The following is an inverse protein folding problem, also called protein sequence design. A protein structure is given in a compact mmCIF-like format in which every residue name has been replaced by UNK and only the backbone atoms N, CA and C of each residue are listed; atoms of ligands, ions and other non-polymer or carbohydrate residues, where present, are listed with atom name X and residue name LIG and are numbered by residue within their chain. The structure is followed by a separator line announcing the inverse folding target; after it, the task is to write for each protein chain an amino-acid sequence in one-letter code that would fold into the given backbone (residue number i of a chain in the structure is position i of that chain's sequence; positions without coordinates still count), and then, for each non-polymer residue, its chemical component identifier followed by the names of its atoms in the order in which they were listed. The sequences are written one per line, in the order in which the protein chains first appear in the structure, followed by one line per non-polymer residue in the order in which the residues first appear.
data_IF_637702233974
#
_entry.id   IF_637702233974
#
_cell.length_a   1.000
_cell.length_b   1.000
_cell.length_c   1.000
_cell.angle_alpha   90.00
_cell.angle_beta   90.00
_cell.angle_gamma   90.00
#
_symmetry.space_group_name_H-M   'P 1'
#
loop_
_entity.id
_entity.type
_entity.pdbx_description
1 polymer ?
#
# COMPACT_ATOMS: atom_id res chain seq x y z
N UNK A 1 -43.43 34.63 -25.32
CA UNK A 1 -43.12 33.83 -24.31
C UNK A 1 -41.88 32.83 -25.29
N UNK A 2 -40.51 33.43 -25.66
CA UNK A 2 -39.95 32.66 -26.20
C UNK A 2 -38.48 32.66 -25.54
N UNK A 3 -38.24 34.12 -25.15
CA UNK A 3 -36.76 34.57 -24.39
C UNK A 3 -36.50 33.44 -22.76
N UNK A 4 -37.67 33.69 -22.24
CA UNK A 4 -37.60 32.77 -20.87
C UNK A 4 -37.47 31.77 -20.55
N UNK A 5 -36.95 30.87 -21.46
CA UNK A 5 -36.99 29.04 -21.38
C UNK A 5 -35.29 29.32 -21.74
N UNK A 6 -34.84 29.76 -22.44
CA UNK A 6 -33.45 29.80 -23.59
C UNK A 6 -32.85 30.11 -21.99
N UNK A 7 -32.66 30.97 -21.18
CA UNK A 7 -31.81 31.07 -19.66
C UNK A 7 -31.76 30.44 -18.55
N UNK A 8 -33.18 29.27 -18.41
CA UNK A 8 -32.76 28.16 -17.50
C UNK A 8 -32.86 27.35 -17.74
N UNK A 9 -32.32 26.54 -19.81
CA UNK A 9 -31.22 26.10 -19.94
C UNK A 9 -29.95 26.40 -19.72
N UNK A 10 -29.46 27.32 -20.10
CA UNK A 10 -28.18 28.24 -19.69
C UNK A 10 -27.54 28.27 -18.51
N UNK A 11 -28.43 28.16 -16.90
CA UNK A 11 -28.27 28.17 -16.01
C UNK A 11 -27.97 26.78 -15.62
N UNK A 12 -28.36 25.27 -15.21
CA UNK A 12 -28.77 24.04 -15.78
C UNK A 12 -27.28 23.27 -15.63
N UNK A 13 -26.83 24.05 -17.15
CA UNK A 13 -25.17 23.48 -17.37
C UNK A 13 -24.08 23.87 -16.71
N UNK A 14 -24.55 25.10 -16.33
CA UNK A 14 -23.20 25.43 -15.09
C UNK A 14 -22.94 25.05 -13.92
N UNK A 15 -23.60 24.10 -13.47
CA UNK A 15 -23.90 23.27 -11.79
C UNK A 15 -23.08 21.94 -12.06
N UNK A 16 -22.54 21.13 -13.30
CA UNK A 16 -22.05 20.19 -13.76
C UNK A 16 -20.51 19.63 -13.86
N UNK A 17 -20.06 20.55 -13.63
CA UNK A 17 -18.40 20.55 -13.69
C UNK A 17 -17.53 20.73 -12.69
N UNK A 18 -18.41 20.92 -11.73
CA UNK A 18 -17.31 20.36 -9.83
C UNK A 18 -17.64 19.02 -9.74
N UNK A 19 -17.29 18.30 -10.61
CA UNK A 19 -16.74 17.25 -9.93
C UNK A 19 -15.66 16.96 -9.95
N UNK A 20 -15.57 17.68 -8.59
CA UNK A 20 -13.95 17.50 -7.84
C UNK A 20 -13.23 15.92 -7.92
N UNK A 21 -12.82 15.70 -9.20
CA UNK A 21 -11.59 14.67 -9.02
C UNK A 21 -11.01 15.37 -7.86
N UNK A 22 -11.22 14.76 -6.86
CA UNK A 22 -10.32 14.41 -5.72
C UNK A 22 -8.69 14.21 -6.06
N UNK A 23 -7.92 14.59 -7.09
CA UNK A 23 -6.43 14.23 -6.99
C UNK A 23 -5.90 14.29 -5.83
N UNK A 24 -5.67 13.40 -5.32
CA UNK A 24 -4.80 13.34 -3.74
C UNK A 24 -3.37 13.45 -4.47
N UNK A 25 -3.04 14.89 -3.71
CA UNK A 25 -1.52 15.60 -3.97
C UNK A 25 -1.30 13.99 -4.17
N UNK A 26 0.04 14.11 -4.81
CA UNK A 26 1.14 13.07 -4.59
C UNK A 26 2.03 13.03 -3.02
N UNK A 27 1.32 12.02 -2.12
CA UNK A 27 2.03 12.66 -1.37
C UNK A 27 3.86 12.46 -0.81
N UNK A 28 4.70 13.18 -1.32
CA UNK A 28 5.99 13.23 -1.21
C UNK A 28 6.41 12.12 -0.49
N UNK A 29 7.03 11.26 -0.89
CA UNK A 29 7.53 9.93 0.73
C UNK A 29 8.58 9.51 0.07
N UNK A 30 9.69 9.40 1.07
CA UNK A 30 11.29 8.54 0.82
C UNK A 30 10.84 6.97 0.90
N UNK A 31 12.03 6.26 -0.28
CA UNK A 31 11.61 5.12 -0.42
C UNK A 31 12.58 4.44 0.49
N UNK A 32 12.65 3.97 1.45
CA UNK A 32 13.29 2.86 2.65
C UNK A 32 13.14 1.59 2.32
N UNK A 33 14.52 0.81 2.11
CA UNK A 33 14.54 -0.60 1.57
C UNK A 33 15.06 -1.66 2.66
N UNK A 34 14.55 -2.56 2.53
CA UNK A 34 14.89 -3.51 3.60
C UNK A 34 14.53 -4.83 3.25
N UNK A 35 15.29 -5.90 3.47
CA UNK A 35 15.32 -7.37 3.46
C UNK A 35 14.78 -8.26 4.80
N UNK A 36 14.08 -9.51 4.33
CA UNK A 36 13.80 -10.60 5.03
C UNK A 36 14.64 -11.58 4.38
N UNK A 37 15.00 -12.20 5.05
CA UNK A 37 15.89 -13.67 3.94
C UNK A 37 15.14 -15.15 5.02
N UNK A 38 14.48 -16.15 4.14
CA UNK A 38 14.32 -16.78 4.88
C UNK A 38 14.94 -18.37 3.93
N UNK A 39 14.76 -19.37 4.24
CA UNK A 39 15.18 -20.60 3.37
C UNK A 39 15.40 -20.90 1.76
N UNK A 40 14.28 -20.39 1.67
CA UNK A 40 13.76 -20.69 0.28
C UNK A 40 13.26 -19.06 -0.39
N UNK A 41 13.69 -18.26 0.04
CA UNK A 41 13.43 -17.11 -0.46
C UNK A 41 13.90 -16.00 -0.13
N UNK A 42 13.57 -14.56 -0.66
CA UNK A 42 14.16 -13.21 -0.07
C UNK A 42 12.78 -12.50 -0.34
N UNK A 43 12.26 -11.62 0.95
CA UNK A 43 11.37 -10.88 0.82
C UNK A 43 12.55 -9.15 1.10
N UNK A 44 11.54 -8.56 -0.17
CA UNK A 44 12.09 -7.14 -0.18
C UNK A 44 11.00 -6.27 0.07
N UNK A 45 11.19 -5.18 0.99
CA UNK A 45 9.98 -4.28 1.37
C UNK A 45 11.06 -3.04 0.91
N UNK A 46 9.71 -2.39 0.02
CA UNK A 46 9.78 -1.13 -0.33
C UNK A 46 9.39 -0.34 0.71
N UNK A 47 9.56 0.68 1.98
CA UNK A 47 9.03 1.03 2.55
C UNK A 47 8.41 2.92 2.48
N UNK A 48 7.47 2.89 1.87
CA UNK A 48 7.53 4.09 1.86
C UNK A 48 7.12 5.47 3.12
N UNK A 49 8.04 6.13 3.13
CA UNK A 49 8.01 6.53 4.67
C UNK A 49 7.50 8.20 4.35
N UNK A 50 6.52 8.53 5.36
CA UNK A 50 5.64 9.60 5.02
C UNK A 50 4.41 9.23 4.34
N UNK A 51 4.38 7.86 3.80
CA UNK A 51 3.22 7.86 3.20
C UNK A 51 2.95 6.15 2.94
N UNK A 52 2.55 5.15 4.43
CA UNK A 52 2.51 3.63 4.36
C UNK A 52 2.03 3.17 3.33
N UNK A 53 1.05 4.13 2.75
CA UNK A 53 -0.22 3.31 1.50
C UNK A 53 0.66 2.80 0.06
N UNK A 54 1.58 3.45 -0.04
CA UNK A 54 2.69 3.66 -1.55
C UNK A 54 3.85 2.42 -1.12
N UNK A 55 3.74 1.78 0.19
CA UNK A 55 4.60 0.50 0.28
C UNK A 55 4.51 -0.72 -0.02
N UNK A 56 5.48 -1.91 -0.83
CA UNK A 56 5.14 -2.46 -1.11
C UNK A 56 6.34 -3.68 -1.08
N UNK A 57 5.73 -4.79 -1.09
CA UNK A 57 6.67 -6.13 -0.90
C UNK A 57 7.18 -6.89 -2.20
N UNK A 58 8.14 -7.77 -2.17
CA UNK A 58 8.52 -8.53 -3.49
C UNK A 58 9.05 -9.77 -2.82
N UNK A 59 8.40 -10.77 -3.04
CA UNK A 59 9.15 -12.30 -2.70
C UNK A 59 9.76 -12.85 -3.60
N UNK A 60 10.69 -12.81 -3.57
CA UNK A 60 11.89 -13.73 -4.76
C UNK A 60 11.93 -15.35 -4.42
N UNK A 61 11.41 -15.78 -4.80
CA UNK A 61 11.91 -17.82 -4.25
C UNK A 61 13.10 -17.95 -5.20
N UNK A 62 13.28 -18.89 -4.96
CA UNK A 62 14.29 -19.82 -5.67
C UNK A 62 13.75 -20.33 -6.72
N UNK A 63 12.79 -20.66 -7.34
CA UNK A 63 12.23 -20.72 -8.63
C UNK A 63 11.84 -19.36 -9.79
N UNK A 64 12.28 -18.04 -8.60
CA UNK A 64 12.30 -17.07 -9.89
C UNK A 64 10.68 -16.39 -10.03
N UNK A 65 9.89 -17.01 -9.49
CA UNK A 65 8.76 -16.67 -9.21
C UNK A 65 8.24 -15.09 -8.51
N UNK A 66 8.76 -14.02 -8.94
CA UNK A 66 8.24 -13.05 -8.10
C UNK A 66 6.76 -12.61 -7.69
N UNK A 67 6.29 -12.84 -6.37
CA UNK A 67 4.96 -12.29 -6.34
C UNK A 67 5.29 -10.88 -5.64
N UNK A 68 4.26 -9.90 -5.42
CA UNK A 68 4.24 -8.93 -5.49
C UNK A 68 2.96 -8.64 -4.07
N UNK A 69 3.76 -7.87 -3.13
CA UNK A 69 2.31 -7.18 -1.98
C UNK A 69 1.99 -6.10 -1.93
N UNK A 70 0.80 -5.32 -2.15
CA UNK A 70 0.80 -3.89 -1.91
C UNK A 70 -0.46 -4.15 -0.80
N UNK A 71 -0.58 -2.75 0.07
CA UNK A 71 -1.46 -2.67 1.07
C UNK A 71 -2.88 -3.32 1.00
N UNK A 72 -3.79 -3.48 1.51
CA UNK A 72 -4.76 -3.58 1.48
C UNK A 72 -5.65 -2.23 1.35
N UNK A 73 -5.53 -1.69 2.82
CA UNK A 73 -5.77 -0.08 2.92
C UNK A 73 -4.62 0.71 3.12
N UNK A 74 -5.02 1.81 2.60
CA UNK A 74 -3.80 2.78 2.62
C UNK A 74 -3.02 2.94 3.35
N UNK A 75 -3.74 2.61 4.79
CA UNK A 75 -3.01 2.95 6.08
C UNK A 75 -3.02 1.85 6.78
N UNK A 76 -3.04 1.74 8.43
CA UNK A 76 -2.89 0.64 9.36
C UNK A 76 -3.88 0.77 9.74
N UNK A 77 -4.34 -0.74 10.18
CA UNK A 77 -5.29 -1.19 11.13
C UNK A 77 -5.13 -0.38 12.48
N UNK A 78 -5.82 -0.24 13.28
CA UNK A 78 -6.46 0.58 14.20
C UNK A 78 -5.16 -0.56 15.85
N UNK A 79 -4.64 -1.66 15.43
CA UNK A 79 -3.79 -1.93 16.45
C UNK A 79 -2.00 -1.81 16.04
N UNK A 80 -2.20 -0.49 15.10
CA UNK A 80 -1.11 -0.63 14.34
C UNK A 80 -0.20 -1.73 13.20
N UNK A 81 -0.96 -2.48 12.98
CA UNK A 81 -0.41 -3.77 12.00
C UNK A 81 -1.02 -2.86 10.65
N UNK A 82 -0.38 -3.29 9.10
CA UNK A 82 -0.52 -2.88 7.98
C UNK A 82 -0.42 -4.33 7.14
N UNK A 83 -1.35 -4.15 6.57
CA UNK A 83 -1.76 -5.34 5.66
C UNK A 83 -1.68 -5.14 4.54
N UNK A 84 -0.95 -6.58 3.92
CA UNK A 84 -0.22 -6.21 2.46
C UNK A 84 -0.85 -7.83 1.60
N UNK A 85 -1.69 -7.44 1.18
CA UNK A 85 -2.90 -8.83 0.21
C UNK A 85 -1.14 -8.84 -1.12
N UNK A 86 -1.21 -10.43 -1.17
CA UNK A 86 -0.78 -10.98 -2.86
C UNK A 86 -2.05 -10.41 -4.10
N UNK A 87 -1.22 -9.71 -4.91
CA UNK A 87 -2.24 -9.49 -5.97
C UNK A 87 -1.81 -10.72 -7.19
N UNK A 88 -1.37 -11.77 -6.69
CA UNK A 88 -2.52 -13.37 -7.68
C UNK A 88 -3.55 -13.77 -6.70
N UNK A 89 -4.58 -14.02 -7.79
CA UNK A 89 -6.13 -14.55 -7.47
C UNK A 89 -6.05 -15.88 -6.65
N UNK A 90 -5.14 -16.85 -6.71
CA UNK A 90 -5.67 -18.14 -6.36
C UNK A 90 -5.45 -18.39 -4.99
N UNK A 91 -4.33 -17.56 -4.67
CA UNK A 91 -4.12 -17.67 -3.11
C UNK A 91 -3.84 -16.71 -1.82
N UNK A 92 -4.76 -16.30 -1.54
CA UNK A 92 -4.89 -15.40 -0.23
C UNK A 92 -3.65 -15.25 0.33
N UNK A 93 -2.72 -14.86 0.02
CA UNK A 93 -1.24 -14.56 1.09
C UNK A 93 -0.97 -13.15 1.51
N UNK A 94 -0.58 -13.00 2.88
CA UNK A 94 -1.04 -11.82 3.32
C UNK A 94 0.59 -11.72 3.89
N UNK A 95 1.00 -10.31 4.02
CA UNK A 95 1.59 -9.86 5.28
C UNK A 95 1.30 -8.91 5.80
N UNK A 96 1.49 -9.09 7.00
CA UNK A 96 1.06 -7.96 8.07
C UNK A 96 2.74 -7.45 8.79
N UNK A 97 2.62 -6.32 8.24
CA UNK A 97 3.55 -5.64 9.80
C UNK A 97 3.45 -5.10 10.69
N UNK A 98 4.14 -5.07 11.56
CA UNK A 98 3.65 -5.21 13.06
C UNK A 98 3.69 -4.03 13.44
N UNK A 99 3.26 -2.93 14.24
CA UNK A 99 3.45 -1.86 14.56
C UNK A 99 4.34 -0.48 13.81
N UNK A 100 3.46 -0.77 12.88
CA UNK A 100 3.81 0.63 11.57
C UNK A 100 2.70 1.96 12.33
N UNK A 101 3.43 3.02 12.11
CA UNK A 101 2.41 4.37 12.66
C UNK A 101 3.35 5.01 11.68
N UNK A 102 1.73 5.90 10.69
CA UNK A 102 2.10 6.80 9.97
C UNK A 102 3.06 7.80 10.01
N UNK A 103 2.62 8.29 11.68
CA UNK A 103 3.40 9.58 12.24
C UNK A 103 5.13 8.88 12.71
N UNK A 104 5.63 7.95 12.82
CA UNK A 104 7.15 7.36 13.23
C UNK A 104 8.14 6.84 11.41
N UNK A 105 8.88 7.79 12.11
CA UNK A 105 10.48 7.81 10.76
C UNK A 105 10.64 6.07 10.58
N UNK A 106 10.80 6.41 9.74
CA UNK A 106 11.16 4.19 9.25
C UNK A 106 11.91 3.83 10.06
N UNK A 107 11.83 2.56 10.97
CA UNK A 107 12.46 2.01 11.83
C UNK A 107 13.62 1.23 11.14
N UNK A 108 14.90 0.67 12.17
CA UNK A 108 15.62 0.36 11.93
C UNK A 108 15.42 -1.34 11.44
N UNK A 109 14.54 -1.84 12.44
CA UNK A 109 13.88 -3.29 12.02
C UNK A 109 12.31 -3.19 11.95
N UNK A 110 11.82 -4.05 11.16
CA UNK A 110 10.06 -4.31 10.84
C UNK A 110 9.94 -5.56 11.16
N UNK A 111 9.37 -5.70 12.11
CA UNK A 111 8.60 -7.25 12.17
C UNK A 111 7.31 -7.36 11.27
N UNK A 112 7.23 -8.72 10.35
CA UNK A 112 5.97 -9.35 10.14
C UNK A 112 5.41 -10.57 10.21
N UNK A 113 4.80 -10.96 9.63
CA UNK A 113 3.66 -12.38 9.71
C UNK A 113 3.46 -12.50 8.43
N UNK A 114 3.80 -13.58 7.92
CA UNK A 114 3.88 -14.18 6.34
C UNK A 114 2.74 -15.04 6.52
N UNK A 115 1.14 -15.09 6.00
CA UNK A 115 0.39 -15.83 6.22
C UNK A 115 -0.02 -16.48 4.71
N UNK A 116 0.18 -17.94 4.98
CA UNK A 116 -0.02 -18.81 3.50
C UNK A 116 -0.84 -20.07 3.63
N UNK A 117 -1.96 -20.26 3.69
CA UNK A 117 -2.84 -21.44 3.70
C UNK A 117 -3.42 -21.92 5.12
N UNK A 118 -3.18 -20.99 5.77
CA UNK A 118 -3.54 -21.23 7.53
C UNK A 118 -1.84 -21.45 8.04
N UNK A 119 -0.75 -21.26 7.90
CA UNK A 119 0.98 -20.84 7.87
C UNK A 119 1.22 -19.73 8.55
N UNK A 120 1.69 -19.78 9.48
CA UNK A 120 2.42 -18.70 9.70
C UNK A 120 3.88 -18.33 9.53
N UNK A 121 4.73 -17.74 9.28
CA UNK A 121 6.11 -17.30 9.77
C UNK A 121 6.27 -15.71 9.61
N UNK A 122 6.87 -15.61 11.21
CA UNK A 122 7.54 -14.79 11.19
C UNK A 122 8.48 -13.92 10.60
N UNK A 123 8.93 -13.02 10.25
CA UNK A 123 9.96 -12.32 9.13
C UNK A 123 10.56 -10.57 10.39
N UNK A 124 11.69 -10.37 9.96
CA UNK A 124 12.57 -9.99 10.73
C UNK A 124 12.83 -9.05 9.17
N UNK A 125 12.15 -7.99 9.16
CA UNK A 125 12.90 -7.35 7.49
C UNK A 125 14.21 -5.93 8.61
N UNK A 126 15.30 -6.34 8.31
CA UNK A 126 16.46 -5.25 7.88
C UNK A 126 16.43 -4.13 7.34
N UNK A 127 16.47 -2.77 7.93
CA UNK A 127 17.02 -1.53 6.69
C UNK A 127 18.28 -1.74 6.07
N UNK A 128 18.70 -1.77 5.01
CA UNK A 128 19.54 -1.82 4.26
C UNK A 128 20.35 -0.81 4.37
N UNK A 129 21.46 -0.89 4.59
CA UNK A 129 22.65 0.06 5.09
C UNK A 129 22.68 0.83 3.42
N UNK A 130 22.19 1.69 3.27
CA UNK A 130 23.39 2.62 1.67
C UNK A 130 24.77 2.97 1.52
#
# INVERSE_FOLDING_TARGET
MKLILFQIILFSSLCFSASEAIAQQAKAYETVKYTARIKNGVFRLDYADGYIGASKIRLVSNQKKIQLFTPQNGTPEANGNLVLTSNLASNKREIVLIGINEETEAPNTIRANYREKGRELALLFYKNKR
#
